data_IF_524683690738
#
_entry.id   IF_524683690738
#
_cell.length_a   1.000
_cell.length_b   1.000
_cell.length_c   1.000
_cell.angle_alpha   90.00
_cell.angle_beta   90.00
_cell.angle_gamma   90.00
#
_symmetry.space_group_name_H-M   'P 1'
#
loop_
_entity.id
_entity.type
_entity.pdbx_description
1 polymer ?
#
# COMPACT_ATOMS: atom_id res chain seq x y z
N UNK A 1 9.09 9.44 -6.65
CA UNK A 1 7.39 9.70 -6.11
C UNK A 1 8.05 10.37 -5.12
N UNK A 2 8.30 11.49 -4.79
CA UNK A 2 8.35 11.98 -3.19
C UNK A 2 9.18 13.62 -2.47
N UNK A 3 10.27 13.57 -3.74
CA UNK A 3 11.00 14.51 -3.32
C UNK A 3 10.73 15.41 -1.98
N UNK A 4 9.65 16.08 -2.02
CA UNK A 4 9.53 16.96 -1.02
C UNK A 4 8.85 16.15 0.24
N UNK A 5 7.95 15.11 0.02
CA UNK A 5 7.13 14.78 0.97
C UNK A 5 8.59 13.71 1.85
N UNK A 6 9.47 13.26 1.10
CA UNK A 6 10.89 12.86 1.27
C UNK A 6 11.24 14.11 2.25
N UNK A 7 11.40 15.13 1.93
CA UNK A 7 12.40 16.50 2.78
C UNK A 7 11.36 16.59 3.95
N UNK A 8 9.48 16.67 3.83
CA UNK A 8 9.09 16.75 4.56
C UNK A 8 9.07 15.91 6.33
N UNK A 9 9.45 14.34 5.99
CA UNK A 9 9.53 13.73 6.73
C UNK A 9 11.36 13.14 7.13
N UNK A 10 12.20 13.72 5.99
CA UNK A 10 13.55 13.76 6.63
C UNK A 10 13.82 14.52 7.59
N UNK A 11 13.21 15.66 7.90
CA UNK A 11 13.33 16.10 9.08
C UNK A 11 13.04 15.98 10.75
N UNK A 12 12.80 14.48 10.23
CA UNK A 12 12.54 13.27 11.38
C UNK A 12 13.98 12.43 11.43
N UNK A 13 14.39 12.26 10.58
CA UNK A 13 15.23 11.36 10.12
C UNK A 13 16.58 11.60 9.28
N UNK A 14 17.01 12.76 9.85
CA UNK A 14 18.79 12.75 9.70
C UNK A 14 19.76 11.90 11.20
N UNK A 15 19.34 11.17 11.24
CA UNK A 15 20.90 10.29 11.30
C UNK A 15 21.47 9.22 11.47
N UNK A 16 22.43 8.88 10.47
CA UNK A 16 22.73 7.65 9.92
C UNK A 16 21.96 6.51 8.70
N UNK A 17 22.70 6.78 7.78
CA UNK A 17 22.18 5.82 6.82
C UNK A 17 22.79 4.50 7.10
N UNK A 18 22.51 3.57 8.08
CA UNK A 18 22.82 2.39 8.55
C UNK A 18 22.39 1.41 7.71
N UNK A 19 23.04 0.52 6.57
CA UNK A 19 22.59 -0.32 6.03
C UNK A 19 21.33 -1.56 6.45
N UNK A 20 20.88 -1.44 6.18
CA UNK A 20 19.63 -2.51 6.26
C UNK A 20 20.01 -3.80 6.64
N UNK A 21 19.55 -4.55 7.87
CA UNK A 21 20.65 -5.78 8.52
C UNK A 21 19.53 -6.92 7.92
N UNK A 22 19.12 -7.01 7.13
CA UNK A 22 17.67 -8.25 6.86
C UNK A 22 18.50 -9.13 5.97
N UNK A 23 18.25 -10.70 6.65
CA UNK A 23 18.35 -11.64 5.66
C UNK A 23 17.78 -12.16 4.80
N UNK A 24 18.36 -12.64 3.49
CA UNK A 24 17.52 -12.52 1.95
C UNK A 24 16.36 -13.46 2.25
N UNK A 25 16.62 -14.36 2.92
CA UNK A 25 15.20 -15.49 3.32
C UNK A 25 14.46 -14.90 3.68
N UNK A 26 14.43 -14.07 4.58
CA UNK A 26 13.71 -12.90 5.59
C UNK A 26 12.79 -11.74 4.51
N UNK A 27 13.41 -11.30 3.33
CA UNK A 27 13.22 -10.12 3.12
C UNK A 27 11.20 -9.97 2.76
N UNK A 28 10.88 -11.20 2.07
CA UNK A 28 9.51 -10.91 1.72
C UNK A 28 8.75 -10.57 2.52
N UNK A 29 8.59 -11.53 3.81
CA UNK A 29 7.99 -11.50 5.28
C UNK A 29 7.65 -10.30 5.66
N UNK A 30 9.38 -10.30 5.94
CA UNK A 30 9.54 -8.62 6.38
C UNK A 30 8.85 -7.37 5.99
N UNK A 31 8.85 -7.55 4.43
CA UNK A 31 8.42 -6.11 3.88
C UNK A 31 6.97 -6.24 4.24
N UNK A 32 5.85 -7.44 4.17
CA UNK A 32 4.90 -8.25 4.07
C UNK A 32 4.20 -7.75 5.36
N UNK A 33 5.28 -7.64 6.92
CA UNK A 33 4.51 -7.21 8.19
C UNK A 33 4.93 -6.32 8.33
N UNK A 34 6.24 -5.32 7.66
CA UNK A 34 6.09 -4.13 7.57
C UNK A 34 4.80 -3.11 7.58
N UNK A 35 3.78 -3.84 6.60
CA UNK A 35 3.00 -3.25 6.20
C UNK A 35 1.38 -3.40 6.99
N UNK A 36 1.35 -4.38 7.91
CA UNK A 36 0.39 -5.15 9.21
C UNK A 36 0.21 -3.94 10.37
N UNK A 37 1.51 -2.89 10.57
CA UNK A 37 1.03 -1.66 11.51
C UNK A 37 1.90 -2.33 13.01
N UNK A 38 2.46 -3.64 12.82
CA UNK A 38 2.68 -4.10 14.23
C UNK A 38 4.29 -4.04 14.61
N UNK A 39 5.23 -3.32 14.25
CA UNK A 39 6.43 -2.63 14.54
C UNK A 39 6.30 -1.35 13.37
N UNK A 40 7.27 -0.28 14.20
CA UNK A 40 7.48 1.24 13.80
C UNK A 40 9.07 0.44 12.65
N UNK A 41 8.73 1.77 11.59
CA UNK A 41 9.84 1.24 10.29
C UNK A 41 11.36 1.51 10.49
N UNK A 42 11.26 2.12 11.79
CA UNK A 42 13.14 2.34 12.92
C UNK A 42 13.99 1.08 12.81
N UNK A 43 12.85 0.02 13.12
CA UNK A 43 13.54 -0.94 13.67
C UNK A 43 14.46 -1.75 12.45
N UNK A 44 14.17 -1.49 10.85
CA UNK A 44 15.20 -1.95 9.76
C UNK A 44 16.78 -1.24 10.22
N UNK A 45 16.59 -0.27 10.73
CA UNK A 45 17.95 0.65 10.86
C UNK A 45 18.58 0.13 12.16
N UNK A 46 17.85 -0.39 13.47
CA UNK A 46 18.51 -1.03 14.65
C UNK A 46 18.82 -2.23 14.41
N UNK A 47 19.89 -2.64 13.53
CA UNK A 47 20.25 -3.86 13.77
C UNK A 47 19.54 -5.32 13.65
N UNK A 48 18.12 -5.22 13.00
CA UNK A 48 17.33 -6.06 12.74
C UNK A 48 17.73 -7.97 12.70
N UNK A 49 18.67 -8.02 12.94
CA UNK A 49 19.51 -9.29 13.08
C UNK A 49 19.82 -9.56 14.38
N UNK A 50 19.72 -9.12 15.45
CA UNK A 50 20.26 -8.69 16.77
C UNK A 50 19.25 -9.71 17.53
N UNK A 51 19.73 -10.45 18.77
CA UNK A 51 18.40 -10.65 20.07
C UNK A 51 17.50 -9.73 19.88
N UNK A 52 16.43 -9.97 19.74
CA UNK A 52 14.73 -8.99 20.06
C UNK A 52 14.85 -8.79 21.77
N UNK A 53 15.16 -7.13 22.23
CA UNK A 53 14.51 -6.81 23.85
C UNK A 53 13.20 -7.04 23.81
N UNK A 54 13.15 -7.37 25.41
CA UNK A 54 11.60 -7.36 26.46
C UNK A 54 10.84 -6.33 25.81
N UNK A 55 11.37 -4.98 25.56
CA UNK A 55 10.65 -4.12 25.07
C UNK A 55 10.42 -3.97 23.38
N UNK A 56 10.90 -4.16 22.87
CA UNK A 56 10.48 -4.58 21.34
C UNK A 56 9.71 -5.88 21.35
N UNK A 57 9.66 -6.81 21.98
CA UNK A 57 8.52 -8.27 21.70
C UNK A 57 7.77 -7.58 22.36
N UNK A 58 7.50 -7.00 23.56
CA UNK A 58 6.16 -6.55 24.20
C UNK A 58 5.49 -5.58 23.24
N UNK A 59 5.93 -4.80 22.48
CA UNK A 59 5.44 -3.83 21.48
C UNK A 59 5.03 -4.80 20.35
N UNK A 60 5.85 -5.92 19.99
CA UNK A 60 4.85 -6.60 18.50
C UNK A 60 4.08 -7.34 19.05
N UNK A 61 4.24 -8.12 20.72
CA UNK A 61 3.33 -8.83 20.91
C UNK A 61 1.78 -8.21 20.94
N UNK A 62 1.72 -7.00 21.75
CA UNK A 62 0.70 -5.87 21.58
C UNK A 62 0.01 -5.67 20.23
N UNK A 63 0.53 -5.37 19.83
CA UNK A 63 0.46 -4.89 18.27
C UNK A 63 -0.16 -6.33 17.74
N UNK A 64 0.57 -7.33 17.62
CA UNK A 64 -0.32 -8.45 17.09
C UNK A 64 -1.63 -8.66 17.30
N UNK A 65 -1.78 -8.62 19.14
CA UNK A 65 -3.11 -8.84 19.90
C UNK A 65 -4.20 -8.05 18.95
N UNK A 66 -3.55 -6.50 18.99
CA UNK A 66 -4.35 -5.69 18.67
C UNK A 66 -5.20 -5.98 16.92
N UNK A 67 -3.95 -6.49 15.94
CA UNK A 67 -4.00 -6.43 14.91
C UNK A 67 -5.38 -7.90 14.51
N UNK A 68 -4.93 -8.98 15.56
CA UNK A 68 -5.74 -9.96 15.89
C UNK A 68 -7.59 -9.62 16.43
N UNK A 69 -7.28 -8.71 16.59
CA UNK A 69 -8.92 -8.32 17.49
C UNK A 69 -8.83 -8.77 18.68
N UNK A 70 -7.96 -8.16 19.48
CA UNK A 70 -7.38 -8.94 20.85
C UNK A 70 -7.34 -8.02 21.76
N UNK A 71 -7.64 -6.51 21.35
CA UNK A 71 -6.83 -5.27 22.14
C UNK A 71 -6.78 -5.59 23.77
N UNK A 72 -7.51 -6.42 24.46
CA UNK A 72 -7.35 -6.47 25.87
C UNK A 72 -6.62 -7.50 26.46
N UNK A 73 -6.06 -8.38 24.99
CA UNK A 73 -5.17 -9.78 25.71
C UNK A 73 -3.11 -8.30 26.59
N UNK A 74 -3.35 -9.64 27.41
CA UNK A 74 -2.06 -8.63 28.38
C UNK A 74 -1.01 -9.96 28.05
N UNK A 75 -0.33 -10.02 27.91
CA UNK A 75 1.13 -11.02 28.33
C UNK A 75 1.68 -11.00 29.53
N UNK A 76 1.81 -11.65 30.63
CA UNK A 76 3.16 -11.61 31.77
C UNK A 76 4.21 -12.32 30.93
N UNK A 77 4.99 -11.35 30.40
CA UNK A 77 6.17 -11.54 29.65
C UNK A 77 7.87 -11.35 30.84
N UNK A 78 7.31 -10.77 32.07
CA UNK A 78 7.89 -10.41 32.81
C UNK A 78 9.13 -11.28 33.02
N UNK A 79 10.09 -11.53 33.20
CA UNK A 79 11.11 -12.19 33.12
C UNK A 79 11.35 -13.19 32.51
N UNK A 80 10.70 -13.43 31.16
CA UNK A 80 10.57 -14.74 30.24
C UNK A 80 12.11 -14.36 29.27
N UNK A 81 12.68 -15.93 29.08
CA UNK A 81 13.83 -15.88 28.26
C UNK A 81 12.86 -15.57 26.77
N UNK A 82 13.76 -15.22 26.05
CA UNK A 82 13.42 -14.58 24.66
C UNK A 82 13.58 -15.87 23.77
N UNK A 83 13.61 -17.39 23.98
CA UNK A 83 13.70 -18.38 22.91
C UNK A 83 12.80 -18.41 22.16
N UNK A 84 13.18 -19.11 21.17
CA UNK A 84 11.99 -19.08 19.81
C UNK A 84 11.04 -20.08 20.00
N UNK A 85 10.54 -20.74 20.86
CA UNK A 85 9.63 -21.33 21.92
C UNK A 85 8.70 -20.24 22.53
N UNK A 86 9.40 -19.92 23.13
CA UNK A 86 8.86 -18.81 24.16
C UNK A 86 7.87 -17.70 23.73
N UNK A 87 8.54 -17.59 21.96
CA UNK A 87 8.36 -16.43 21.69
C UNK A 87 6.98 -17.09 20.56
N UNK A 88 6.93 -18.36 19.86
CA UNK A 88 6.13 -19.00 19.09
C UNK A 88 4.48 -19.16 20.23
N UNK A 89 5.13 -19.88 21.22
CA UNK A 89 4.02 -19.70 22.44
C UNK A 89 3.39 -18.76 23.27
N UNK A 90 3.90 -17.31 23.10
CA UNK A 90 3.27 -16.26 23.34
C UNK A 90 2.72 -15.52 22.19
N UNK A 91 3.38 -15.57 21.00
CA UNK A 91 2.20 -14.98 19.62
C UNK A 91 1.24 -15.95 19.94
N UNK A 92 1.43 -17.04 19.81
CA UNK A 92 0.29 -18.46 19.41
C UNK A 92 -1.02 -18.02 21.41
N UNK A 93 -0.94 -17.52 22.41
CA UNK A 93 -1.51 -16.77 23.26
C UNK A 93 -2.33 -15.60 22.64
N UNK A 94 -1.90 -15.22 21.82
CA UNK A 94 -2.96 -13.69 20.82
C UNK A 94 -4.37 -13.83 20.50
N UNK A 95 -4.08 -15.47 19.88
CA UNK A 95 -5.50 -15.88 19.25
C UNK A 95 -6.13 -16.65 19.62
N UNK A 96 -5.86 -16.85 21.23
CA UNK A 96 -6.81 -17.42 22.34
C UNK A 96 -8.31 -17.41 22.21
N UNK A 97 -8.50 -16.33 21.74
CA UNK A 97 -10.06 -15.53 21.79
C UNK A 97 -10.84 -16.23 20.62
N UNK A 98 -10.17 -17.21 19.47
CA UNK A 98 -10.76 -17.96 18.66
C UNK A 98 -10.83 -19.30 18.84
N UNK A 99 -12.06 -19.75 19.27
CA UNK A 99 -11.83 -21.43 19.77
C UNK A 99 -11.46 -22.70 18.39
N UNK A 100 -11.91 -21.71 17.40
CA UNK A 100 -11.73 -22.64 16.08
C UNK A 100 -10.15 -23.07 15.71
N UNK A 101 -9.30 -21.94 16.50
CA UNK A 101 -7.95 -22.03 16.20
C UNK A 101 -6.96 -22.12 17.45
N UNK A 102 -7.79 -22.21 18.17
CA UNK A 102 -6.91 -22.83 19.35
C UNK A 102 -6.86 -24.47 19.69
N UNK A 103 -6.58 -24.78 18.69
CA UNK A 103 -6.40 -26.69 18.33
C UNK A 103 -5.55 -27.88 19.02
N UNK A 104 -4.23 -26.96 19.26
CA UNK A 104 -2.81 -27.39 19.24
C UNK A 104 -2.49 -27.27 21.25
N UNK A 105 -1.94 -28.22 21.89
CA UNK A 105 -1.33 -27.86 23.16
C UNK A 105 -0.26 -26.70 23.22
N UNK A 106 0.54 -26.46 22.06
CA UNK A 106 1.12 -25.49 22.22
C UNK A 106 1.41 -24.62 20.93
N UNK A 107 2.18 -22.95 21.15
CA UNK A 107 2.29 -22.61 19.76
C UNK A 107 3.00 -23.17 19.03
N UNK A 108 4.42 -24.02 19.28
CA UNK A 108 4.96 -24.94 18.26
C UNK A 108 4.55 -25.85 17.42
N UNK A 109 3.39 -26.39 18.70
CA UNK A 109 2.85 -27.81 17.40
C UNK A 109 1.87 -26.49 16.75
N UNK A 110 0.98 -25.47 16.74
CA UNK A 110 0.75 -24.88 16.06
C UNK A 110 1.36 -24.70 14.62
N UNK A 111 1.98 -23.92 15.03
CA UNK A 111 3.40 -23.44 13.81
C UNK A 111 3.87 -24.15 13.03
N UNK A 112 3.79 -25.41 13.59
CA UNK A 112 4.42 -26.89 12.72
C UNK A 112 3.06 -27.04 11.80
N UNK A 113 2.02 -27.60 12.19
CA UNK A 113 1.22 -28.01 11.70
C UNK A 113 0.82 -27.18 10.67
N UNK A 114 0.54 -25.69 10.72
CA UNK A 114 0.55 -24.83 9.81
C UNK A 114 1.44 -24.32 8.93
N UNK A 115 2.68 -24.87 8.95
CA UNK A 115 3.70 -24.78 8.02
C UNK A 115 4.25 -23.70 7.94
N UNK A 116 4.18 -22.55 9.31
CA UNK A 116 4.51 -21.77 9.45
C UNK A 116 6.09 -21.13 10.24
N UNK A 117 6.73 -22.14 10.63
CA UNK A 117 8.15 -22.71 10.84
C UNK A 117 8.41 -23.81 10.22
N UNK A 118 9.62 -23.89 9.70
CA UNK A 118 10.27 -24.83 9.18
C UNK A 118 11.71 -25.20 10.09
N UNK A 119 12.41 -24.41 10.50
CA UNK A 119 14.16 -24.56 11.17
C UNK A 119 14.81 -24.93 9.93
N UNK A 120 15.92 -25.40 10.44
CA UNK A 120 16.94 -25.50 9.55
C UNK A 120 16.70 -27.23 8.50
N UNK A 121 15.53 -27.35 8.21
CA UNK A 121 14.96 -28.68 7.86
C UNK A 121 15.76 -29.85 8.58
N UNK A 122 16.40 -29.63 9.91
CA UNK A 122 16.71 -30.74 10.70
C UNK A 122 16.80 -30.17 12.35
N UNK A 123 16.63 -28.71 12.89
CA UNK A 123 16.16 -28.18 14.37
C UNK A 123 15.67 -26.94 13.21
N UNK A 124 14.29 -26.48 14.87
CA UNK A 124 13.38 -25.63 15.04
C UNK A 124 14.45 -24.54 16.04
N UNK A 125 15.57 -25.53 16.49
CA UNK A 125 16.31 -24.20 17.27
C UNK A 125 15.90 -23.46 18.75
N UNK A 126 14.60 -23.95 19.37
CA UNK A 126 13.82 -23.80 20.06
C UNK A 126 13.93 -23.40 21.14
N UNK A 127 15.70 -23.48 21.46
CA UNK A 127 16.20 -23.35 22.70
C UNK A 127 17.06 -21.75 22.46
N UNK A 128 17.11 -21.92 21.32
CA UNK A 128 18.36 -20.35 20.83
C UNK A 128 17.30 -18.75 20.97
N UNK A 129 18.23 -18.29 21.83
CA UNK A 129 17.70 -16.39 21.71
C UNK A 129 17.02 -16.20 20.43
N UNK A 130 15.84 -15.90 20.36
CA UNK A 130 15.16 -15.60 19.10
C UNK A 130 15.84 -14.08 18.50
N UNK A 131 15.88 -13.70 17.16
CA UNK A 131 16.51 -12.65 16.59
C UNK A 131 15.18 -11.39 16.86
N UNK A 132 15.28 -10.00 16.83
CA UNK A 132 14.58 -9.41 16.22
C UNK A 132 13.26 -9.47 14.39
N UNK A 133 14.56 -9.69 13.85
CA UNK A 133 14.32 -10.74 12.32
C UNK A 133 13.48 -11.97 12.39
N UNK A 134 13.50 -12.97 13.20
CA UNK A 134 12.98 -14.26 13.71
C UNK A 134 11.33 -13.73 13.72
N UNK A 135 10.99 -13.03 14.80
CA UNK A 135 9.92 -12.62 15.86
C UNK A 135 9.48 -11.84 14.79
N UNK A 136 9.89 -11.11 14.29
CA UNK A 136 8.73 -10.39 13.74
C UNK A 136 8.36 -11.46 12.11
N UNK A 137 9.27 -12.34 12.01
CA UNK A 137 8.61 -13.28 11.20
C UNK A 137 7.73 -14.32 11.39
N UNK A 138 7.38 -14.47 12.29
CA UNK A 138 6.86 -15.45 13.70
C UNK A 138 5.43 -14.54 13.19
N UNK A 139 5.90 -13.65 14.11
CA UNK A 139 4.34 -12.86 13.70
C UNK A 139 3.38 -12.48 12.57
N UNK A 140 4.47 -11.92 11.93
CA UNK A 140 4.05 -11.68 10.29
C UNK A 140 2.43 -12.63 9.73
N UNK A 141 3.91 -14.27 9.84
CA UNK A 141 2.97 -15.61 9.20
C UNK A 141 2.09 -15.78 10.23
N UNK A 142 1.98 -15.10 11.44
CA UNK A 142 0.88 -16.09 12.21
C UNK A 142 -0.05 -15.06 12.23
N UNK A 143 -0.36 -13.66 11.80
CA UNK A 143 -0.94 -13.09 11.40
C UNK A 143 -1.81 -13.14 9.99
N UNK A 144 -1.00 -13.43 9.00
CA UNK A 144 -1.61 -13.92 7.48
C UNK A 144 -2.15 -15.36 7.61
N UNK A 145 -1.98 -16.03 8.46
CA UNK A 145 -2.58 -17.39 8.59
C UNK A 145 -4.05 -17.67 9.29
N UNK A 146 -4.04 -16.40 10.57
CA UNK A 146 -4.51 -16.45 11.24
C UNK A 146 -6.28 -15.68 10.17
N UNK A 147 -5.66 -14.60 9.30
CA UNK A 147 -6.59 -13.93 9.25
C UNK A 147 -7.47 -14.41 7.70
N UNK A 148 -6.32 -15.36 7.18
CA UNK A 148 -7.20 -16.47 5.90
C UNK A 148 -7.71 -17.78 6.38
N UNK A 149 -7.93 -17.92 7.20
CA UNK A 149 -8.76 -19.07 8.00
C UNK A 149 -9.38 -18.30 8.80
N UNK A 150 -9.39 -17.37 9.25
CA UNK A 150 -10.50 -16.41 9.65
C UNK A 150 -11.71 -15.70 8.41
N UNK A 151 -11.27 -15.79 7.08
CA UNK A 151 -11.60 -14.77 5.90
C UNK A 151 -11.87 -13.46 6.10
N UNK A 152 -10.91 -12.67 7.29
CA UNK A 152 -10.91 -11.67 7.13
C UNK A 152 -9.46 -10.79 6.63
N UNK A 153 -9.39 -11.47 5.68
CA UNK A 153 -8.15 -10.50 4.75
C UNK A 153 -8.44 -9.83 3.90
N UNK A 154 -8.03 -8.72 3.54
CA UNK A 154 -8.78 -7.73 2.28
C UNK A 154 -8.66 -8.06 1.18
N UNK A 155 -10.27 -8.58 1.02
CA UNK A 155 -10.80 -8.67 -0.39
C UNK A 155 -10.55 -7.89 -1.72
N UNK A 156 -10.52 -6.40 -1.15
CA UNK A 156 -10.79 -5.69 -2.19
C UNK A 156 -11.49 -6.10 -3.31
N UNK A 157 -11.65 -5.45 -4.73
CA UNK A 157 -12.57 -5.46 -5.62
C UNK A 157 -12.07 -6.46 -6.92
N UNK A 158 -12.39 -7.32 -7.39
CA UNK A 158 -11.30 -8.68 -8.43
C UNK A 158 -12.67 -9.13 -9.15
N UNK A 159 -11.78 -9.68 -10.41
CA UNK A 159 -12.56 -10.00 -11.35
C UNK A 159 -11.54 -10.69 -12.46
N UNK A 160 -12.27 -11.80 -12.78
CA UNK A 160 -11.31 -12.62 -13.92
C UNK A 160 -11.89 -12.55 -15.49
N UNK A 161 -11.07 -12.57 -16.56
CA UNK A 161 -11.28 -12.96 -17.74
C UNK A 161 -10.86 -13.94 -18.57
N UNK A 162 -11.35 -14.20 -19.26
CA UNK A 162 -10.75 -15.97 -19.64
C UNK A 162 -10.55 -15.71 -21.51
N UNK A 163 -9.91 -15.80 -22.27
CA UNK A 163 -9.81 -15.67 -23.54
C UNK A 163 -8.51 -17.05 -24.17
N UNK A 164 -9.35 -17.73 -24.69
CA UNK A 164 -8.54 -18.57 -25.16
C UNK A 164 -7.59 -19.45 -24.15
N UNK A 165 -6.60 -19.42 -24.46
CA UNK A 165 -5.83 -19.94 -23.31
C UNK A 165 -4.86 -18.83 -22.42
N UNK A 166 -5.60 -17.64 -22.45
CA UNK A 166 -4.65 -16.58 -21.67
C UNK A 166 -6.07 -16.36 -20.68
N UNK A 167 -5.48 -15.62 -19.33
CA UNK A 167 -6.26 -15.44 -18.26
C UNK A 167 -5.65 -13.87 -17.68
N UNK A 168 -6.66 -13.39 -17.76
CA UNK A 168 -6.41 -12.37 -16.66
C UNK A 168 -7.33 -12.00 -15.46
N UNK A 169 -6.38 -11.73 -14.09
CA UNK A 169 -7.04 -11.45 -13.24
C UNK A 169 -7.15 -9.57 -12.86
N UNK A 170 -8.38 -8.93 -13.17
CA UNK A 170 -8.03 -7.90 -12.72
C UNK A 170 -8.63 -7.29 -11.16
N UNK A 171 -7.22 -6.50 -10.84
CA UNK A 171 -7.88 -6.21 -9.14
C UNK A 171 -7.36 -4.75 -9.27
N UNK A 172 -8.56 -4.09 -8.22
CA UNK A 172 -8.54 -2.92 -8.28
C UNK A 172 -7.72 -2.57 -6.72
N UNK A 173 -6.60 -1.69 -7.16
CA UNK A 173 -5.90 -1.15 -6.06
C UNK A 173 -6.18 -0.35 -5.35
N UNK A 174 -5.48 0.25 -4.10
CA UNK A 174 -5.47 1.80 -3.06
C UNK A 174 -4.57 2.14 -3.27
N UNK A 175 -4.04 3.46 -3.82
CA UNK A 175 -2.87 3.71 -3.89
C UNK A 175 -2.65 4.50 -2.39
N UNK A 176 -3.47 4.72 -1.35
CA UNK A 176 -3.13 5.17 -0.35
C UNK A 176 -4.06 4.60 0.59
N UNK A 177 -3.40 3.74 2.09
CA UNK A 177 -4.28 3.46 3.26
C UNK A 177 -4.12 3.26 4.53
N UNK A 178 -4.97 2.72 4.98
CA UNK A 178 -4.51 2.69 6.94
C UNK A 178 -3.61 1.09 6.70
N UNK A 179 -3.13 0.44 7.44
CA UNK A 179 -2.28 -0.65 8.00
C UNK A 179 -3.69 -1.77 7.52
N UNK A 180 -4.77 -1.30 8.22
CA UNK A 180 -5.77 -2.65 8.16
C UNK A 180 -6.00 -3.38 6.63
N UNK A 181 -5.43 -2.43 5.29
CA UNK A 181 -5.18 -2.89 4.03
C UNK A 181 -4.75 -4.08 3.77
N UNK A 182 -4.02 -4.89 4.71
CA UNK A 182 -3.46 -6.14 5.04
C UNK A 182 -3.96 -6.90 6.04
N UNK A 183 -3.43 -8.07 6.32
CA UNK A 183 -2.91 -9.06 4.80
C UNK A 183 -4.28 -8.84 3.66
N UNK A 184 -3.37 -9.35 2.51
CA UNK A 184 -4.45 -9.09 1.28
C UNK A 184 -5.00 -10.98 1.14
N UNK A 185 -6.42 -10.83 0.91
CA UNK A 185 -6.60 -11.98 0.65
C UNK A 185 -5.86 -12.91 -0.06
N UNK A 186 -5.94 -14.74 0.61
CA UNK A 186 -5.17 -15.28 -0.10
C UNK A 186 -5.31 -16.10 -1.56
N UNK A 187 -6.75 -15.29 -2.06
CA UNK A 187 -6.51 -15.78 -3.57
C UNK A 187 -7.09 -14.79 -4.04
N UNK A 188 -6.27 -13.42 -3.85
CA UNK A 188 -5.90 -12.73 -4.45
C UNK A 188 -4.60 -13.19 -4.86
N UNK A 189 -3.85 -12.97 -3.75
CA UNK A 189 -2.31 -13.76 -3.51
C UNK A 189 -1.91 -14.84 -4.59
N UNK A 190 -2.38 -15.85 -4.49
CA UNK A 190 -2.78 -16.65 -5.18
C UNK A 190 -2.55 -16.58 -6.52
N UNK A 191 -3.48 -15.65 -6.89
CA UNK A 191 -4.15 -15.23 -8.60
C UNK A 191 -2.38 -14.02 -9.07
N UNK A 192 -1.95 -13.47 -8.09
CA UNK A 192 -0.70 -12.98 -8.59
C UNK A 192 0.27 -13.99 -8.81
N UNK A 193 0.48 -14.98 -7.90
CA UNK A 193 1.85 -15.84 -8.04
C UNK A 193 1.63 -17.15 -9.09
N UNK A 194 0.11 -16.78 -9.61
CA UNK A 194 0.11 -17.84 -10.31
C UNK A 194 0.07 -17.04 -11.82
N UNK A 195 0.44 -15.51 -11.66
CA UNK A 195 0.39 -14.77 -13.04
C UNK A 195 2.06 -15.05 -13.45
N UNK A 196 2.36 -14.41 -14.47
CA UNK A 196 3.58 -14.70 -15.26
C UNK A 196 3.92 -13.09 -15.51
N UNK A 197 3.05 -11.96 -15.40
CA UNK A 197 3.30 -10.90 -15.55
C UNK A 197 2.15 -9.89 -14.48
N UNK A 198 2.90 -8.84 -13.57
CA UNK A 198 2.15 -7.94 -13.23
C UNK A 198 1.64 -6.93 -14.41
N UNK A 199 0.93 -6.33 -14.45
CA UNK A 199 0.72 -5.41 -15.32
C UNK A 199 -0.13 -4.23 -14.43
N UNK A 200 0.40 -2.92 -14.53
CA UNK A 200 -0.31 -1.53 -13.64
C UNK A 200 -0.64 -0.74 -14.81
N UNK A 201 -1.26 0.60 -14.10
CA UNK A 201 -1.46 1.58 -15.09
C UNK A 201 -0.23 1.67 -15.51
N UNK A 202 0.56 2.67 -14.65
CA UNK A 202 2.14 3.35 -14.81
C UNK A 202 2.84 2.65 -13.65
N UNK A 203 4.49 2.46 -13.70
CA UNK A 203 5.38 2.25 -12.74
C UNK A 203 5.88 3.43 -12.27
N UNK A 204 6.22 4.11 -13.20
CA UNK A 204 7.66 5.09 -13.22
C UNK A 204 8.83 4.73 -12.98
N UNK A 205 9.23 3.46 -12.78
CA UNK A 205 10.05 2.56 -12.42
C UNK A 205 11.14 2.90 -13.45
N UNK A 206 10.91 2.96 -14.79
CA UNK A 206 12.15 3.38 -16.14
C UNK A 206 12.44 4.71 -15.63
N UNK A 207 13.83 4.31 -16.47
CA UNK A 207 14.42 5.94 -16.01
C UNK A 207 13.71 6.61 -16.92
N UNK A 208 13.71 6.38 -18.58
CA UNK A 208 12.42 6.84 -19.25
C UNK A 208 11.35 7.57 -18.56
N UNK A 209 10.62 6.83 -17.95
CA UNK A 209 9.44 7.18 -17.47
C UNK A 209 9.67 8.22 -16.28
N UNK A 210 11.02 7.82 -15.31
CA UNK A 210 11.06 8.98 -14.52
C UNK A 210 11.41 10.32 -14.81
N UNK A 211 11.93 10.33 -15.63
CA UNK A 211 12.37 11.60 -16.55
C UNK A 211 11.44 12.53 -17.08
N UNK A 212 10.41 11.78 -18.15
CA UNK A 212 9.22 12.29 -18.51
C UNK A 212 8.49 13.03 -17.56
N UNK A 213 8.01 12.20 -16.51
CA UNK A 213 7.36 12.58 -14.98
C UNK A 213 8.04 13.84 -14.19
N UNK A 214 9.03 14.16 -14.40
CA UNK A 214 10.16 15.11 -13.94
C UNK A 214 9.49 16.05 -14.74
N UNK A 215 9.84 16.07 -16.34
CA UNK A 215 9.61 17.03 -17.18
C UNK A 215 8.33 17.91 -16.64
N UNK A 216 7.08 16.64 -16.67
CA UNK A 216 5.48 17.38 -17.36
C UNK A 216 5.64 17.74 -15.57
N UNK A 217 6.20 17.40 -14.52
CA UNK A 217 5.88 17.99 -13.41
C UNK A 217 6.43 19.70 -12.91
N UNK A 218 7.36 19.95 -13.46
CA UNK A 218 8.15 20.97 -13.60
C UNK A 218 7.80 22.18 -14.18
N UNK A 219 8.14 23.33 -13.45
CA UNK A 219 7.84 24.25 -14.04
C UNK A 219 8.82 25.02 -15.22
N UNK A 220 8.30 25.27 -16.55
CA UNK A 220 9.46 25.25 -17.74
C UNK A 220 9.99 26.77 -17.87
N UNK A 221 8.95 27.73 -17.43
CA UNK A 221 9.36 29.40 -17.41
C UNK A 221 9.14 30.17 -16.17
N UNK A 222 9.91 30.76 -15.56
CA UNK A 222 9.44 31.74 -14.40
C UNK A 222 9.29 31.04 -13.39
N UNK A 223 8.77 31.02 -12.09
CA UNK A 223 8.41 30.60 -10.74
C UNK A 223 7.02 30.63 -10.77
N UNK A 224 7.08 29.65 -9.41
CA UNK A 224 5.71 29.27 -9.07
C UNK A 224 4.70 30.45 -9.04
N UNK A 225 5.37 31.56 -8.26
CA UNK A 225 4.68 32.93 -7.84
C UNK A 225 4.20 33.58 -9.20
N UNK A 226 4.33 33.15 -10.28
CA UNK A 226 4.03 33.43 -11.59
C UNK A 226 2.53 32.97 -12.11
N UNK A 227 2.64 31.74 -11.23
CA UNK A 227 1.06 31.10 -11.68
C UNK A 227 0.49 30.62 -10.23
N UNK A 228 0.45 31.36 -9.61
CA UNK A 228 -0.21 31.52 -8.39
C UNK A 228 -0.56 32.66 -7.94
N UNK A 229 -1.92 33.21 -6.90
CA UNK A 229 -2.31 34.44 -6.36
C UNK A 229 -1.06 34.49 -5.43
N UNK A 230 -1.12 35.75 -4.93
CA UNK A 230 -0.16 37.23 -3.96
C UNK A 230 -0.61 35.98 -2.24
N UNK A 231 -1.90 36.12 -2.40
CA UNK A 231 -2.44 35.42 -1.05
C UNK A 231 -1.85 33.88 -0.79
N UNK A 232 -1.58 33.27 -1.71
CA UNK A 232 -1.25 31.72 -2.32
C UNK A 232 -0.05 31.94 -2.28
N UNK A 233 0.65 32.68 -2.68
CA UNK A 233 2.34 32.50 -2.74
C UNK A 233 2.64 33.03 -0.85
N UNK A 234 1.83 34.01 -0.33
CA UNK A 234 2.24 33.94 1.08
C UNK A 234 2.17 33.09 2.03
N UNK A 235 0.96 32.27 1.45
CA UNK A 235 0.43 30.96 2.49
C UNK A 235 1.83 29.88 2.15
N UNK A 236 2.01 29.48 1.13
CA UNK A 236 3.25 28.74 0.66
C UNK A 236 4.59 29.05 1.15
N UNK A 237 4.90 30.82 1.52
CA UNK A 237 6.36 31.22 2.20
C UNK A 237 5.94 30.59 3.39
N UNK A 238 5.20 30.86 4.56
CA UNK A 238 4.80 30.44 5.91
C UNK A 238 4.53 29.14 6.00
N UNK A 239 4.48 28.11 5.08
CA UNK A 239 4.36 26.40 5.13
C UNK A 239 6.17 25.87 4.89
N UNK A 240 6.74 27.31 3.84
CA UNK A 240 8.07 27.01 3.89
C UNK A 240 8.99 27.21 5.11
N UNK A 241 8.70 28.48 5.54
CA UNK A 241 9.28 28.63 6.81
C UNK A 241 8.95 27.36 7.98
N UNK A 242 7.90 27.15 8.49
CA UNK A 242 7.48 26.38 9.35
C UNK A 242 7.60 24.88 8.93
N UNK A 243 8.08 24.26 7.71
CA UNK A 243 8.82 23.10 7.84
C UNK A 243 9.96 23.15 7.02
N UNK A 244 10.83 23.73 7.26
CA UNK A 244 12.06 23.88 6.41
C UNK A 244 12.12 23.86 5.26
N UNK A 245 10.80 23.59 4.16
CA UNK A 245 11.26 23.36 2.95
C UNK A 245 11.86 24.48 1.87
N UNK A 246 12.47 24.20 0.95
CA UNK A 246 13.49 24.89 0.78
C UNK A 246 12.21 25.73 -0.50
N UNK A 247 12.67 26.83 -0.38
CA UNK A 247 11.33 27.50 -1.38
C UNK A 247 11.88 27.10 -3.05
N UNK A 248 13.62 26.93 -3.52
CA UNK A 248 13.78 26.71 -4.53
C UNK A 248 13.12 25.64 -5.27
N UNK A 249 12.79 24.71 -4.30
CA UNK A 249 12.16 23.32 -4.94
C UNK A 249 10.60 23.56 -5.11
N UNK A 250 10.36 24.68 -4.37
CA UNK A 250 8.74 24.61 -4.77
C UNK A 250 8.82 25.63 -6.33
N UNK A 251 9.32 26.44 -6.03
CA UNK A 251 9.56 27.54 -7.13
C UNK A 251 10.10 26.69 -8.59
N UNK A 252 10.27 25.19 -8.51
CA UNK A 252 10.57 23.98 -9.79
C UNK A 252 9.26 23.46 -10.67
N UNK A 253 8.38 23.42 -9.55
CA UNK A 253 7.46 22.06 -9.10
C UNK A 253 5.76 23.02 -9.73
N UNK A 254 4.88 22.40 -11.08
CA UNK A 254 4.08 23.27 -11.31
C UNK A 254 2.92 22.80 -9.78
N UNK A 255 1.98 24.11 -9.73
CA UNK A 255 1.03 23.68 -8.70
C UNK A 255 0.36 23.01 -8.37
N UNK A 256 -0.27 22.48 -8.91
CA UNK A 256 -0.84 21.18 -8.78
C UNK A 256 -0.20 19.65 -8.22
N UNK A 257 1.27 19.61 -9.10
CA UNK A 257 2.01 18.65 -8.43
C UNK A 257 2.60 18.86 -6.99
N UNK A 258 2.65 20.55 -6.42
CA UNK A 258 2.73 20.83 -5.01
C UNK A 258 1.75 20.78 -4.40
N UNK A 259 0.59 20.85 -4.86
CA UNK A 259 -0.78 20.95 -4.04
C UNK A 259 -0.89 18.88 -3.57
N UNK A 260 -0.57 18.16 -4.44
CA UNK A 260 -0.45 17.04 -4.07
C UNK A 260 0.78 16.69 -3.22
N UNK A 261 2.06 17.17 -3.36
CA UNK A 261 2.79 16.64 -2.58
C UNK A 261 2.46 17.10 -1.42
N UNK A 262 2.26 18.34 -1.25
CA UNK A 262 1.86 19.25 0.38
C UNK A 262 0.69 18.20 0.92
N UNK A 263 -0.43 17.55 0.14
CA UNK A 263 -1.70 17.09 0.58
C UNK A 263 -0.96 15.79 1.23
N UNK A 264 0.10 15.33 0.24
CA UNK A 264 0.45 13.58 0.72
C UNK A 264 1.31 13.68 1.69
N UNK A 265 2.28 14.79 2.35
CA UNK A 265 2.99 15.22 3.61
C UNK A 265 1.99 15.31 4.20
N UNK A 266 0.79 16.28 4.76
CA UNK A 266 -0.43 16.49 5.60
C UNK A 266 -0.75 14.85 6.08
N UNK A 267 -1.01 13.68 5.24
CA UNK A 267 -1.66 12.66 5.21
C UNK A 267 -0.53 12.05 6.23
N UNK A 268 0.42 11.92 5.70
CA UNK A 268 1.72 11.45 6.29
C UNK A 268 1.93 11.87 7.68
N UNK A 269 1.92 12.82 7.98
CA UNK A 269 1.86 13.34 9.40
C UNK A 269 0.88 12.91 10.40
N UNK A 270 -0.24 12.59 10.02
CA UNK A 270 -1.44 12.48 10.40
C UNK A 270 -1.09 10.94 10.91
N UNK A 271 -0.02 9.77 10.16
CA UNK A 271 0.12 8.70 10.32
C UNK A 271 -1.26 7.47 10.12
N UNK A 272 -2.54 7.92 10.16
CA UNK A 272 -3.47 7.30 9.54
C UNK A 272 -3.63 6.56 8.38
N UNK A 273 -2.92 7.40 7.15
CA UNK A 273 -2.89 6.91 6.01
C UNK A 273 -1.84 6.91 5.27
N UNK A 274 -1.05 5.74 4.48
CA UNK A 274 0.36 6.60 4.28
C UNK A 274 -0.03 5.52 2.53
N UNK A 275 0.64 5.88 1.22
CA UNK A 275 1.03 5.02 0.37
C UNK A 275 2.05 4.15 0.88
N UNK A 276 2.66 3.80 2.01
CA UNK A 276 3.13 2.75 1.85
C UNK A 276 2.49 1.36 2.25
N UNK A 277 1.04 1.98 2.84
CA UNK A 277 0.15 0.80 2.69
C UNK A 277 -0.68 0.42 1.17
N UNK A 278 -0.56 1.39 0.91
CA UNK A 278 -0.43 1.02 -1.39
C UNK A 278 -0.70 -0.41 -1.26
N UNK A 279 -1.93 -0.96 -2.07
CA UNK A 279 -1.94 -2.52 -2.38
C UNK A 279 -1.53 -2.93 -3.55
N UNK A 280 -0.94 -1.85 -4.36
CA UNK A 280 0.02 -1.09 -5.59
C UNK A 280 0.99 -1.26 -5.43
N UNK A 281 1.50 -0.34 -4.45
CA UNK A 281 3.08 -0.66 -3.95
C UNK A 281 3.28 -1.90 -3.25
N UNK A 282 2.49 -3.07 -2.62
CA UNK A 282 3.02 -4.06 -2.46
C UNK A 282 3.51 -5.02 -3.66
N UNK A 283 2.54 -4.91 -4.39
CA UNK A 283 2.48 -6.11 -5.74
C UNK A 283 3.48 -5.84 -6.75
N UNK A 284 4.08 -3.92 -6.45
CA UNK A 284 5.35 -3.87 -7.00
C UNK A 284 6.50 -4.58 -6.36
N UNK A 285 6.51 -4.43 -5.22
CA UNK A 285 7.43 -4.86 -4.14
C UNK A 285 7.53 -6.40 -4.14
N UNK A 286 6.54 -7.08 -4.59
CA UNK A 286 6.47 -8.20 -4.39
C UNK A 286 7.09 -9.29 -5.59
N UNK A 287 6.89 -8.33 -6.78
CA UNK A 287 7.09 -8.37 -7.87
C UNK A 287 8.81 -8.00 -8.53
N UNK A 288 9.59 -7.81 -7.40
CA UNK A 288 11.20 -7.28 -7.43
C UNK A 288 11.17 -8.53 -6.96
N UNK A 289 10.55 -8.58 -5.79
CA UNK A 289 11.20 -9.95 -5.00
C UNK A 289 11.35 -11.37 -6.43
N UNK A 290 10.36 -11.62 -6.64
CA UNK A 290 10.07 -12.69 -7.44
C UNK A 290 10.78 -12.40 -9.00
N UNK A 291 10.80 -11.57 -9.47
CA UNK A 291 11.92 -10.85 -10.42
C UNK A 291 10.51 -10.89 -11.81
N UNK A 292 9.30 -11.12 -10.96
CA UNK A 292 8.29 -10.55 -12.05
C UNK A 292 8.39 -9.59 -13.32
N UNK A 293 8.03 -10.13 -14.01
CA UNK A 293 8.12 -9.43 -14.98
C UNK A 293 6.93 -8.23 -15.02
N UNK A 294 6.68 -6.41 -15.07
CA UNK A 294 6.29 -5.88 -14.63
C UNK A 294 6.06 -4.98 -16.49
N UNK A 295 4.47 -4.94 -16.87
CA UNK A 295 4.31 -4.42 -17.80
C UNK A 295 3.04 -3.30 -17.72
N UNK A 296 2.93 -1.77 -18.57
CA UNK A 296 2.65 -0.58 -17.96
C UNK A 296 1.56 -0.92 -19.27
N UNK A 297 0.43 -0.28 -18.73
CA UNK A 297 -0.78 0.06 -19.76
C UNK A 297 -1.10 1.31 -20.49
N UNK A 298 -0.68 2.38 -19.73
CA UNK A 298 -0.01 3.83 -20.29
C UNK A 298 0.86 4.21 -19.90
N UNK A 299 1.23 5.23 -21.01
CA UNK A 299 2.35 6.28 -20.58
C UNK A 299 2.19 7.32 -19.65
N UNK A 300 2.82 7.78 -19.11
CA UNK A 300 2.98 9.28 -18.20
C UNK A 300 1.71 10.57 -18.73
N UNK A 301 2.26 10.75 -20.23
CA UNK A 301 1.52 11.39 -20.86
C UNK A 301 0.13 10.90 -21.05
N UNK A 302 -0.50 10.24 -20.73
CA UNK A 302 -1.93 10.06 -20.88
C UNK A 302 -2.27 10.76 -20.22
N UNK A 303 -1.39 10.97 -18.85
CA UNK A 303 -2.52 12.22 -17.71
C UNK A 303 -2.58 13.40 -18.11
N UNK A 304 -3.70 14.03 -18.74
CA UNK A 304 -3.91 15.51 -19.21
C UNK A 304 -3.53 16.43 -18.19
N UNK A 305 -3.07 16.61 -16.72
CA UNK A 305 -2.45 17.43 -16.16
C UNK A 305 -2.84 19.22 -16.40
N UNK A 306 -2.21 19.02 -17.46
CA UNK A 306 -2.73 20.53 -18.28
C UNK A 306 -3.51 20.97 -18.43
N UNK A 307 -4.53 20.45 -18.56
CA UNK A 307 -6.33 20.46 -18.81
C UNK A 307 -6.72 20.69 -17.86
N UNK A 308 -6.44 20.70 -16.16
CA UNK A 308 -7.15 21.05 -15.24
C UNK A 308 -7.38 22.18 -14.84
N UNK A 309 -8.46 22.69 -15.06
CA UNK A 309 -9.25 24.18 -14.47
C UNK A 309 -8.29 24.85 -13.52
N UNK A 310 -7.80 26.38 -14.04
CA UNK A 310 -6.95 26.73 -12.79
C UNK A 310 -8.18 26.56 -11.99
N UNK A 311 -8.85 27.44 -11.52
CA UNK A 311 -9.65 27.36 -9.83
C UNK A 311 -9.74 25.60 -9.22
N UNK A 312 -9.53 24.92 -9.86
CA UNK A 312 -9.23 23.43 -9.11
C UNK A 312 -7.92 23.04 -8.59
N UNK A 313 -7.36 23.94 -9.67
CA UNK A 313 -5.63 23.71 -9.56
C UNK A 313 -5.21 24.52 -7.81
N UNK A 314 -6.19 26.11 -8.07
CA UNK A 314 -5.55 26.96 -6.84
C UNK A 314 -6.24 26.60 -5.55
N UNK A 315 -7.54 26.12 -5.81
CA UNK A 315 -8.61 25.24 -4.51
C UNK A 315 -7.77 24.11 -3.59
N UNK A 316 -7.28 23.25 -4.70
CA UNK A 316 -6.31 22.09 -4.41
C UNK A 316 -4.95 22.52 -3.70
N UNK A 317 -4.18 23.88 -4.27
CA UNK A 317 -2.86 24.31 -3.27
C UNK A 317 -3.59 25.16 -1.91
N UNK A 318 -4.90 25.60 -1.82
CA UNK A 318 -4.78 26.40 -1.16
C UNK A 318 -5.22 25.56 0.38
N UNK A 319 -6.16 23.91 -0.36
CA UNK A 319 -6.44 23.52 0.56
C UNK A 319 -5.50 22.89 1.05
N UNK A 320 -4.28 21.94 0.63
CA UNK A 320 -3.10 21.44 1.28
C UNK A 320 -2.81 22.43 2.21
N UNK A 321 -2.30 23.67 1.62
CA UNK A 321 -1.21 24.87 2.25
C UNK A 321 -2.22 25.01 3.96
N UNK A 322 -3.44 25.33 3.64
CA UNK A 322 -4.35 25.27 4.82
C UNK A 322 -4.30 24.05 6.09
N UNK A 323 -4.23 22.79 5.29
CA UNK A 323 -4.21 21.68 6.19
C UNK A 323 -2.67 21.64 6.98
N UNK A 324 -1.71 22.05 6.13
CA UNK A 324 -0.32 22.53 6.90
C UNK A 324 -0.52 23.23 7.85
N UNK A 325 -0.98 24.58 8.05
CA UNK A 325 -1.11 25.94 8.36
C UNK A 325 -1.78 25.55 9.53
N UNK A 326 -2.90 25.11 9.47
CA UNK A 326 -3.81 24.80 10.46
C UNK A 326 -4.14 23.35 11.20
N UNK A 327 -3.40 22.35 11.00
CA UNK A 327 -3.94 20.68 11.11
C UNK A 327 -4.50 20.17 11.81
N UNK A 328 -5.05 21.32 13.24
CA UNK A 328 -6.25 20.93 14.18
C UNK A 328 -7.61 21.15 13.56
N UNK A 329 -7.84 21.81 12.64
CA UNK A 329 -8.80 22.21 11.96
C UNK A 329 -9.30 21.20 11.37
N UNK A 330 -8.70 20.10 10.86
CA UNK A 330 -8.42 19.24 10.08
C UNK A 330 -8.71 17.82 10.15
N UNK A 331 -8.91 17.73 11.63
CA UNK A 331 -8.40 16.53 12.49
C UNK A 331 -10.30 15.51 12.02
N UNK A 332 -9.67 14.18 11.43
CA UNK A 332 -10.80 13.73 10.71
C UNK A 332 -11.17 14.20 9.34
N UNK A 333 -10.55 14.60 8.14
CA UNK A 333 -10.60 14.93 7.47
C UNK A 333 -10.48 13.58 6.40
N UNK A 334 -10.09 12.87 7.01
CA UNK A 334 -9.88 11.19 6.39
C UNK A 334 -10.98 10.14 6.57
N UNK A 335 -11.58 10.75 7.60
CA UNK A 335 -13.03 9.66 7.81
C UNK A 335 -13.75 9.61 6.99
N UNK A 336 -14.34 9.94 5.65
CA UNK A 336 -14.99 9.61 4.79
C UNK A 336 -14.11 8.75 4.15
N UNK A 337 -12.85 9.12 3.56
CA UNK A 337 -12.04 8.25 3.10
C UNK A 337 -11.78 6.47 3.41
N UNK A 338 -11.48 6.50 4.95
CA UNK A 338 -11.64 5.09 5.63
C UNK A 338 -12.87 4.50 5.54
N UNK A 339 -13.79 5.50 5.39
CA UNK A 339 -15.46 4.50 5.85
C UNK A 339 -15.80 3.82 4.32
N UNK A 340 -14.69 4.43 3.22
CA UNK A 340 -14.81 4.12 2.20
C UNK A 340 -13.96 2.60 1.38
N UNK A 341 -13.15 2.75 2.60
CA UNK A 341 -11.61 1.70 2.56
C UNK A 341 -12.15 0.29 2.97
N UNK A 342 -12.72 0.74 4.35
CA UNK A 342 -13.81 -0.81 4.95
C UNK A 342 -13.95 -1.15 4.20
N UNK A 343 -15.01 -0.91 3.07
CA UNK A 343 -16.13 -1.48 2.09
C UNK A 343 -15.15 -2.42 0.73
N UNK A 344 -14.34 -1.52 0.37
CA UNK A 344 -13.19 -2.38 -0.11
C UNK A 344 -12.28 -3.62 0.63
N UNK A 345 -11.93 -3.24 1.55
CA UNK A 345 -11.14 -4.57 2.52
C UNK A 345 -12.48 -5.87 2.48
N UNK A 346 -13.69 -5.88 2.83
CA UNK A 346 -14.88 -6.56 3.09
C UNK A 346 -15.66 -6.75 2.09
N UNK A 347 -14.52 -6.40 0.71
CA UNK A 347 -15.51 -6.88 -1.01
C UNK A 347 -16.59 -6.36 -1.06
N UNK A 348 -17.51 -5.69 -0.39
CA UNK A 348 -18.37 -5.16 -0.91
C UNK A 348 -18.96 -4.18 -1.59
N UNK A 349 -18.47 -4.77 -2.81
CA UNK A 349 -18.16 -3.72 -4.31
C UNK A 349 -19.33 -2.98 -4.46
N UNK A 350 -20.70 -3.29 -3.83
CA UNK A 350 -21.80 -2.47 -4.27
C UNK A 350 -21.41 -1.28 -3.25
N UNK A 351 -21.50 -1.49 -2.03
CA UNK A 351 -21.19 0.08 -1.28
C UNK A 351 -20.17 0.58 -1.78
N UNK A 352 -19.03 -0.22 -2.06
CA UNK A 352 -17.54 0.74 -2.19
C UNK A 352 -17.89 1.58 -3.91
N UNK A 353 -18.31 1.06 -4.55
CA UNK A 353 -18.87 1.37 -6.04
C UNK A 353 -20.24 2.93 -5.56
N UNK A 354 -20.71 2.82 -5.34
CA UNK A 354 -21.77 4.18 -4.65
C UNK A 354 -20.65 4.82 -3.93
N UNK A 355 -20.23 4.70 -3.00
CA UNK A 355 -19.04 5.75 -2.11
C UNK A 355 -17.85 6.41 -2.70
N UNK A 356 -17.35 5.41 -3.67
CA UNK A 356 -16.13 6.23 -3.93
C UNK A 356 -16.57 6.85 -5.54
N UNK A 357 -18.02 6.60 -6.22
CA UNK A 357 -18.75 7.84 -7.02
C UNK A 357 -18.83 9.11 -6.58
N UNK A 358 -18.90 8.99 -5.18
CA UNK A 358 -19.55 10.43 -4.77
C UNK A 358 -18.22 11.06 -3.77
N UNK A 359 -17.04 10.48 -3.49
CA UNK A 359 -15.89 11.03 -2.98
C UNK A 359 -15.21 11.84 -3.89
N UNK A 360 -14.92 11.68 -5.59
CA UNK A 360 -14.06 12.08 -6.56
C UNK A 360 -14.95 13.44 -6.70
N UNK A 361 -13.66 14.52 -6.98
CA UNK A 361 -14.46 15.55 -7.62
C UNK A 361 -14.65 15.36 -9.14
N UNK A 362 -15.93 15.99 -9.20
CA UNK A 362 -15.55 15.60 -11.19
C UNK A 362 -15.44 16.07 -11.94
N UNK A 363 -14.16 17.32 -11.27
CA UNK A 363 -13.19 18.07 -11.98
C UNK A 363 -12.46 16.33 -12.48
N UNK A 364 -11.50 16.63 -11.29
CA UNK A 364 -11.12 15.12 -11.28
C UNK A 364 -10.97 13.84 -11.91
N UNK A 365 -12.89 13.47 -11.67
CA UNK A 365 -12.92 12.19 -12.34
C UNK A 365 -12.99 12.70 -14.01
N UNK A 366 -12.89 13.90 -14.86
CA UNK A 366 -12.87 13.71 -15.99
C UNK A 366 -11.65 13.67 -16.47
N UNK A 367 -10.33 13.58 -15.42
CA UNK A 367 -9.04 13.88 -16.09
C UNK A 367 -8.57 12.83 -16.13
N UNK A 368 -9.33 11.98 -15.11
CA UNK A 368 -8.44 10.85 -14.56
C UNK A 368 -9.77 9.13 -14.80
N UNK A 369 -10.85 9.36 -15.34
CA UNK A 369 -11.04 7.96 -16.16
C UNK A 369 -11.78 8.73 -17.67
N UNK A 370 -12.45 7.72 -17.90
CA UNK A 370 -12.83 7.77 -19.89
C UNK A 370 -12.07 7.98 -20.80
N UNK A 371 -11.20 8.80 -21.59
CA UNK A 371 -10.49 8.26 -22.19
C UNK A 371 -9.26 7.35 -21.49
N UNK A 372 -9.16 7.66 -20.47
CA UNK A 372 -7.89 6.66 -20.14
C UNK A 372 -8.26 5.61 -19.94
N UNK A 373 -9.37 5.04 -19.36
CA UNK A 373 -10.29 3.81 -19.35
C UNK A 373 -10.21 2.80 -20.57
N UNK A 374 -10.74 3.82 -21.59
CA UNK A 374 -10.78 3.50 -22.92
C UNK A 374 -9.23 2.67 -23.71
N UNK A 375 -8.39 3.66 -23.16
CA UNK A 375 -6.75 3.07 -23.66
C UNK A 375 -6.74 1.89 -22.78
N UNK A 376 -6.76 1.61 -21.78
CA UNK A 376 -6.49 0.74 -20.59
C UNK A 376 -7.18 -0.70 -21.16
N UNK A 377 -8.34 -0.28 -21.43
CA UNK A 377 -9.44 -1.74 -21.91
C UNK A 377 -9.04 -1.92 -22.99
N UNK A 378 -7.94 -1.22 -23.83
CA UNK A 378 -7.93 -1.55 -25.46
C UNK A 378 -6.00 -2.13 -24.67
N UNK A 379 -5.60 -2.05 -24.51
CA UNK A 379 -4.04 -2.95 -24.16
C UNK A 379 -4.54 -4.21 -23.01
N UNK A 380 -5.65 -4.23 -22.06
CA UNK A 380 -6.03 -5.45 -21.82
C UNK A 380 -6.41 -6.25 -22.62
N UNK A 381 -7.01 -5.53 -23.82
CA UNK A 381 -7.63 -6.75 -25.17
C UNK A 381 -6.15 -7.04 -26.34
N UNK A 382 -5.29 -5.92 -26.06
CA UNK A 382 -3.79 -7.08 -27.06
C UNK A 382 -3.27 -7.77 -25.96
N UNK A 383 -3.34 -7.60 -24.67
CA UNK A 383 -2.97 -8.38 -24.45
C UNK A 383 -3.37 -10.23 -24.55
N UNK A 384 -4.81 -10.30 -23.86
CA UNK A 384 -5.71 -11.18 -24.11
C UNK A 384 -5.62 -11.65 -25.48
N UNK A 385 -5.24 -11.25 -26.31
CA UNK A 385 -5.19 -11.76 -27.85
C UNK A 385 -4.15 -11.78 -27.89
N UNK A 386 -3.13 -12.00 -27.29
CA UNK A 386 -1.41 -12.80 -27.56
C UNK A 386 -1.11 -14.32 -27.65
N UNK A 387 -1.06 -14.40 -28.76
CA UNK A 387 -0.48 -16.14 -28.90
C UNK A 387 -0.12 -16.76 -27.86
N UNK A 388 -0.51 -17.95 -27.27
CA UNK A 388 0.40 -18.71 -26.20
C UNK A 388 -0.60 -19.01 -24.82
N UNK A 389 0.05 -19.04 -23.82
CA UNK A 389 -0.33 -19.31 -22.75
C UNK A 389 -0.20 -18.34 -21.52
N UNK A 390 -1.15 -17.18 -21.62
CA UNK A 390 -0.25 -16.35 -20.61
C UNK A 390 -1.50 -15.68 -19.23
N UNK A 391 -0.80 -15.62 -18.64
CA UNK A 391 -1.46 -15.17 -17.03
C UNK A 391 -0.94 -13.89 -16.42
N UNK A 392 -2.10 -12.99 -16.95
CA UNK A 392 -2.04 -11.39 -16.06
C UNK A 392 -2.43 -10.73 -15.10
N UNK A 393 -1.56 -10.58 -13.89
CA UNK A 393 -2.24 -9.76 -12.88
C UNK A 393 -2.28 -8.57 -12.77
N UNK A 394 -3.13 -7.75 -13.31
CA UNK A 394 -3.61 -6.29 -13.66
C UNK A 394 -3.99 -5.75 -12.39
N UNK A 395 -3.10 -4.71 -11.72
CA UNK A 395 -3.49 -4.16 -10.65
C UNK A 395 -3.58 -3.10 -11.41
N UNK A 396 -4.94 -2.29 -11.26
CA UNK A 396 -4.73 -0.46 -11.82
C UNK A 396 -6.13 -0.37 -10.49
N UNK A 397 -6.23 0.83 -10.66
CA UNK A 397 -7.19 1.85 -9.20
C UNK A 397 -8.40 1.26 -9.43
N UNK A 398 -8.66 1.04 -7.76
CA UNK A 398 -10.24 0.48 -7.93
C UNK A 398 -10.96 1.55 -8.56
N UNK A 399 -11.22 2.59 -8.75
CA UNK A 399 -12.06 3.98 -8.92
C UNK A 399 -12.01 3.30 -10.70
N UNK A 400 -10.96 3.03 -11.97
CA UNK A 400 -10.79 2.57 -12.84
C UNK A 400 -12.06 1.46 -13.33
N UNK A 401 -12.90 0.49 -12.23
CA UNK A 401 -13.41 -0.78 -12.29
C UNK A 401 -14.64 -0.55 -11.81
N UNK A 402 -14.91 0.73 -11.10
CA UNK A 402 -16.11 0.79 -10.42
C UNK A 402 -16.81 2.36 -10.66
N UNK A 403 -16.42 3.17 -11.04
CA UNK A 403 -16.98 4.56 -12.28
C UNK A 403 -17.40 3.89 -13.42
N UNK A 404 -18.61 4.96 -14.04
CA UNK A 404 -19.41 4.69 -15.26
C UNK A 404 -18.64 4.90 -16.31
N UNK A 405 -18.99 4.04 -17.00
CA UNK A 405 -18.15 3.26 -18.93
C UNK A 405 -16.17 3.44 -18.15
N UNK A 406 -16.44 2.50 -17.38
CA UNK A 406 -15.27 2.08 -16.74
C UNK A 406 -14.40 1.00 -17.80
N UNK A 407 -13.31 0.42 -17.30
CA UNK A 407 -12.65 -0.73 -17.91
C UNK A 407 -13.83 -1.72 -18.16
N UNK A 408 -14.38 -2.41 -17.30
CA UNK A 408 -14.79 -3.82 -17.02
C UNK A 408 -16.45 -3.51 -18.34
N UNK A 409 -16.96 -2.64 -18.53
CA UNK A 409 -18.12 -2.11 -19.32
C UNK A 409 -17.55 -1.87 -20.49
N UNK A 410 -15.86 -2.04 -21.35
CA UNK A 410 -15.54 -1.62 -22.38
C UNK A 410 -14.71 -3.07 -22.77
N UNK A 411 -14.59 -3.88 -21.54
CA UNK A 411 -14.25 -4.69 -22.07
C UNK A 411 -15.39 -6.01 -22.48
N UNK A 412 -16.35 -5.93 -22.06
CA UNK A 412 -18.13 -6.19 -22.02
C UNK A 412 -18.10 -6.25 -23.60
N UNK A 413 -18.02 -4.66 -23.72
CA UNK A 413 -18.62 -4.20 -25.54
C UNK A 413 -17.46 -4.89 -26.36
N UNK A 414 -16.31 -5.24 -25.95
CA UNK A 414 -15.11 -6.16 -27.16
C UNK A 414 -15.56 -7.32 -26.88
N UNK A 415 -16.79 -7.82 -26.04
CA UNK A 415 -16.90 -9.47 -26.23
C UNK A 415 -16.42 -10.21 -25.39
N UNK A 416 -15.61 -9.83 -24.08
CA UNK A 416 -15.14 -10.66 -23.27
C UNK A 416 -16.38 -10.94 -22.22
N UNK A 417 -15.87 -11.87 -21.61
CA UNK A 417 -17.16 -12.48 -20.17
C UNK A 417 -16.30 -11.95 -19.16
N UNK A 418 -16.63 -11.00 -18.00
CA UNK A 418 -16.27 -10.29 -17.07
C UNK A 418 -16.71 -11.89 -15.89
N UNK A 419 -16.30 -12.20 -14.94
CA UNK A 419 -16.38 -13.38 -13.83
C UNK A 419 -15.71 -12.72 -12.80
N UNK A 420 -16.79 -12.30 -11.56
CA UNK A 420 -16.67 -12.41 -10.42
C UNK A 420 -15.74 -13.02 -9.85
N UNK A 421 -14.84 -12.53 -9.50
CA UNK A 421 -13.27 -13.15 -8.89
C UNK A 421 -13.50 -14.09 -8.01
N UNK A 422 -14.65 -14.17 -6.96
CA UNK A 422 -15.33 -14.44 -5.78
C UNK A 422 -16.41 -15.31 -6.14
N UNK A 423 -17.24 -15.40 -6.99
CA UNK A 423 -18.29 -16.16 -7.04
C UNK A 423 -18.65 -17.76 -8.34
#
# INVERSE_FOLDING_TARGET
LGVLAGALSITTLTSAQETMTISDWAKPTISHGSRFGIYPFEWHYDNFNQEITLDKFEMLLNNVAIKLDNPTYTADINQMSLTRENILNSLYQTISIYDSLNDTQTGVEYFVQNGLIQGDGTDLRLNDIATTEESVVFATRLIEQVQDVLEKSTKGVAWEIRHNDNTAYLFGVVHLGPADLFPINADIRDAYYNSDYLVLETTGLSEETAQKYMEIMSISEGTIADYISVEMYDKLLEVCELYSLPLEVANQIKPYFLASELGTAYINMTGEISSQYGTDAFFIEQAMFDNKPILELEDVLDYKFDDLPQQYVEDSLSLALDMLLNPSKFVGSNDEFLEVVKYYIQGDLETFSELAKVMDDPTAMSVLYGERDQNMAEEIDKLLQQEGENTYFIAVGAGHYVVDDNILDRLEDMGYEILDFYN
#
